data_IF_776297498744
#
_entry.id   IF_776297498744
#
_cell.length_a   1.000
_cell.length_b   1.000
_cell.length_c   1.000
_cell.angle_alpha   90.00
_cell.angle_beta   90.00
_cell.angle_gamma   90.00
#
_symmetry.space_group_name_H-M   'P 1'
#
loop_
_entity.id
_entity.type
_entity.pdbx_description
1 polymer ?
#
# COMPACT_ATOMS: atom_id res chain seq x y z
N UNK A 1 -17.59 41.16 -81.11
CA UNK A 1 -16.53 41.13 -80.13
C UNK A 1 -17.32 41.03 -78.64
N UNK A 2 -17.36 39.49 -78.10
CA UNK A 2 -17.99 39.12 -77.18
C UNK A 2 -18.00 37.30 -76.92
N UNK A 3 -16.61 37.44 -76.73
CA UNK A 3 -16.56 35.34 -76.18
C UNK A 3 -15.07 35.30 -75.40
N UNK A 4 -14.83 35.92 -74.25
CA UNK A 4 -13.78 35.35 -73.09
C UNK A 4 -14.04 35.84 -72.17
N UNK A 5 -14.92 35.45 -71.25
CA UNK A 5 -15.24 35.81 -69.61
C UNK A 5 -16.32 34.85 -69.06
N UNK A 6 -15.83 33.69 -69.09
CA UNK A 6 -17.15 32.75 -68.51
C UNK A 6 -16.40 31.51 -68.51
N UNK A 7 -15.43 31.00 -68.32
CA UNK A 7 -14.34 29.83 -67.91
C UNK A 7 -13.84 29.80 -66.46
N UNK A 8 -13.64 30.81 -66.07
CA UNK A 8 -12.72 30.89 -64.71
C UNK A 8 -13.79 30.75 -63.41
N UNK A 9 -14.60 30.83 -63.23
CA UNK A 9 -15.53 30.83 -62.22
C UNK A 9 -16.46 29.34 -61.59
N UNK A 10 -15.60 28.47 -62.62
CA UNK A 10 -16.46 27.21 -62.48
C UNK A 10 -15.25 25.76 -62.15
N UNK A 11 -14.23 26.19 -61.97
CA UNK A 11 -12.87 25.60 -60.83
C UNK A 11 -12.44 25.99 -59.64
N UNK A 12 -13.21 26.61 -59.24
CA UNK A 12 -13.40 26.57 -57.79
C UNK A 12 -14.46 26.66 -56.77
N UNK A 13 -14.93 25.20 -57.30
CA UNK A 13 -16.09 24.42 -56.03
C UNK A 13 -15.99 23.36 -55.88
N UNK A 14 -14.71 23.15 -56.49
CA UNK A 14 -14.18 22.04 -55.63
C UNK A 14 -12.99 21.78 -55.05
N UNK A 15 -13.24 22.70 -53.71
CA UNK A 15 -12.64 22.63 -52.55
C UNK A 15 -12.89 21.40 -51.86
N UNK A 16 -12.94 20.09 -52.03
CA UNK A 16 -13.48 19.21 -50.96
C UNK A 16 -13.02 19.69 -49.28
N UNK A 17 -14.50 20.39 -49.10
CA UNK A 17 -14.30 20.12 -47.79
C UNK A 17 -13.99 19.07 -47.05
N UNK A 18 -12.49 18.75 -46.62
CA UNK A 18 -11.91 17.80 -45.57
C UNK A 18 -12.65 18.51 -44.93
N UNK A 19 -13.94 18.10 -44.26
CA UNK A 19 -14.15 18.02 -42.52
C UNK A 19 -13.13 17.53 -41.73
N UNK A 20 -12.66 18.88 -41.16
CA UNK A 20 -11.34 18.22 -40.43
C UNK A 20 -11.87 17.25 -39.41
N UNK A 21 -11.73 16.06 -39.36
CA UNK A 21 -12.72 14.87 -38.28
C UNK A 21 -12.27 15.30 -37.50
N UNK A 22 -13.43 15.64 -36.30
CA UNK A 22 -13.50 16.17 -35.08
C UNK A 22 -12.94 14.90 -34.33
N UNK A 23 -11.96 14.84 -33.45
CA UNK A 23 -11.72 13.18 -32.76
C UNK A 23 -12.82 14.00 -31.43
N UNK A 24 -13.42 13.14 -31.02
CA UNK A 24 -14.06 12.62 -29.86
C UNK A 24 -13.28 13.08 -28.59
N UNK A 25 -13.83 14.14 -27.60
CA UNK A 25 -13.69 14.59 -26.62
C UNK A 25 -12.78 13.64 -25.64
N UNK A 26 -14.05 12.15 -25.54
CA UNK A 26 -13.65 10.90 -25.08
C UNK A 26 -12.43 10.14 -25.58
N UNK A 27 -11.61 9.89 -25.01
CA UNK A 27 -10.54 8.74 -25.68
C UNK A 27 -9.99 8.50 -24.62
N UNK A 28 -8.86 7.25 -25.62
CA UNK A 28 -7.90 6.89 -24.72
C UNK A 28 -6.43 7.01 -26.01
N UNK A 29 -5.36 7.08 -25.20
CA UNK A 29 -4.16 7.98 -25.54
C UNK A 29 -3.32 6.72 -25.47
N UNK A 30 -2.41 5.99 -26.36
CA UNK A 30 -1.64 4.85 -26.63
C UNK A 30 -0.21 5.32 -26.95
N UNK A 31 0.49 4.98 -26.36
CA UNK A 31 2.45 5.07 -26.80
C UNK A 31 2.73 3.58 -27.57
N UNK A 32 2.83 4.08 -28.96
CA UNK A 32 3.44 2.94 -29.42
C UNK A 32 5.04 2.64 -29.53
N UNK A 33 5.69 1.44 -30.03
CA UNK A 33 6.97 1.32 -29.82
C UNK A 33 7.97 1.85 -30.80
N UNK A 34 8.74 2.67 -30.96
CA UNK A 34 9.56 2.29 -32.25
C UNK A 34 9.86 1.45 -32.98
N UNK A 35 9.47 1.69 -34.28
CA UNK A 35 9.99 0.77 -35.16
C UNK A 35 8.54 -0.31 -35.57
N UNK A 36 7.16 0.31 -34.44
CA UNK A 36 6.09 -0.66 -34.79
C UNK A 36 5.53 -0.71 -36.10
N UNK A 37 5.85 -1.85 -37.07
CA UNK A 37 4.87 -1.93 -38.78
C UNK A 37 3.32 -1.45 -38.53
N UNK A 38 2.56 -1.60 -37.17
CA UNK A 38 1.23 -1.79 -37.15
C UNK A 38 0.83 -2.10 -36.35
N UNK A 39 -0.19 -1.66 -35.25
CA UNK A 39 -0.94 -2.06 -34.42
C UNK A 39 -2.40 -2.19 -34.63
N UNK A 40 -2.95 -3.30 -33.61
CA UNK A 40 -3.82 -3.55 -33.20
C UNK A 40 -4.26 -3.80 -32.30
N UNK A 41 -5.72 -3.37 -31.92
CA UNK A 41 -6.84 -3.50 -30.29
C UNK A 41 -8.17 -3.71 -30.61
N UNK A 42 -9.06 -4.18 -29.87
CA UNK A 42 -10.09 -4.59 -29.90
C UNK A 42 -10.86 -3.54 -29.31
N UNK A 43 -11.91 -2.87 -29.64
CA UNK A 43 -13.29 -1.55 -29.22
C UNK A 43 -14.40 -2.56 -29.11
N UNK A 44 -15.04 -1.88 -28.30
CA UNK A 44 -16.65 -1.43 -28.22
C UNK A 44 -17.52 -0.35 -27.69
N UNK A 45 -18.36 0.06 -28.51
CA UNK A 45 -18.85 1.75 -28.49
C UNK A 45 -20.02 0.97 -28.11
N UNK A 46 -20.56 2.12 -27.75
CA UNK A 46 -22.52 1.97 -27.30
C UNK A 46 -23.08 2.41 -28.94
N UNK A 47 -24.49 1.35 -28.99
CA UNK A 47 -24.59 1.19 -30.71
C UNK A 47 -24.92 2.58 -31.23
N UNK A 48 -24.52 2.20 -32.12
CA UNK A 48 -24.03 3.79 -33.37
C UNK A 48 -23.28 4.94 -33.17
N UNK A 49 -22.33 4.82 -32.08
CA UNK A 49 -21.40 5.53 -31.90
C UNK A 49 -20.46 4.99 -32.75
N UNK A 50 -19.26 5.77 -34.07
CA UNK A 50 -18.55 5.44 -34.31
C UNK A 50 -17.14 5.88 -33.83
N UNK A 51 -16.05 4.82 -34.37
CA UNK A 51 -14.94 4.73 -33.40
C UNK A 51 -14.05 5.48 -34.29
N UNK A 52 -13.71 6.66 -34.06
CA UNK A 52 -12.19 7.07 -34.84
C UNK A 52 -10.98 7.24 -34.12
N UNK A 53 -10.06 6.31 -34.97
CA UNK A 53 -8.43 6.44 -34.22
C UNK A 53 -7.45 7.74 -35.37
N UNK A 54 -7.00 7.69 -34.12
CA UNK A 54 -5.78 9.59 -35.09
C UNK A 54 -4.58 8.18 -34.68
N UNK A 55 -3.72 7.78 -35.84
CA UNK A 55 -2.81 6.88 -35.75
C UNK A 55 -1.36 7.57 -36.00
N UNK A 56 -1.52 8.80 -35.66
CA UNK A 56 0.22 10.20 -35.04
C UNK A 56 0.00 10.74 -36.22
N UNK A 57 1.22 11.62 -36.08
CA UNK A 57 2.05 12.40 -37.11
C UNK A 57 2.24 11.48 -38.72
N UNK A 58 1.80 12.07 -39.80
CA UNK A 58 1.59 11.68 -40.74
C UNK A 58 0.94 10.17 -41.64
N UNK A 59 0.32 9.90 -40.52
CA UNK A 59 -0.92 8.78 -40.63
C UNK A 59 -1.85 9.68 -40.61
N UNK A 60 -3.35 8.30 -41.29
CA UNK A 60 -4.28 8.85 -41.14
C UNK A 60 -5.11 8.88 -40.40
N UNK A 61 -6.23 9.55 -40.20
CA UNK A 61 -6.93 9.50 -39.21
C UNK A 61 -8.24 8.31 -40.09
N UNK A 62 -8.57 7.67 -39.17
CA UNK A 62 -9.43 6.15 -40.19
C UNK A 62 -11.40 6.58 -38.84
N UNK A 63 -12.33 6.22 -39.92
CA UNK A 63 -13.09 5.73 -39.00
C UNK A 63 -13.34 4.39 -39.03
N UNK A 64 -13.67 3.68 -38.10
CA UNK A 64 -14.28 2.69 -37.81
C UNK A 64 -15.77 2.00 -37.73
N UNK A 65 -16.57 1.69 -37.98
CA UNK A 65 -17.83 0.97 -38.17
C UNK A 65 -18.06 0.09 -36.82
N UNK A 66 -18.49 0.39 -35.57
CA UNK A 66 -18.53 -0.52 -34.47
C UNK A 66 -19.58 -1.32 -34.46
N UNK A 67 -19.55 -2.47 -34.35
CA UNK A 67 -20.21 -3.45 -34.34
C UNK A 67 -21.39 -2.83 -33.65
N UNK A 68 -22.95 -3.82 -34.06
CA UNK A 68 -24.49 -2.95 -33.10
C UNK A 68 -24.67 -4.18 -32.77
N UNK A 69 -24.20 -5.63 -32.51
CA UNK A 69 -24.71 -6.37 -31.80
C UNK A 69 -24.02 -6.39 -30.36
N UNK A 70 -23.27 -5.61 -30.10
CA UNK A 70 -22.37 -5.63 -28.82
C UNK A 70 -21.08 -6.49 -28.47
N UNK A 71 -20.92 -6.77 -29.77
CA UNK A 71 -19.57 -7.41 -29.60
C UNK A 71 -18.17 -6.45 -30.03
N UNK A 72 -17.08 -7.33 -29.92
CA UNK A 72 -15.83 -6.36 -30.13
C UNK A 72 -15.62 -5.79 -31.51
N UNK A 73 -15.27 -4.79 -31.88
CA UNK A 73 -14.84 -4.36 -33.30
C UNK A 73 -13.16 -4.33 -33.15
N UNK A 74 -12.54 -5.24 -34.18
CA UNK A 74 -11.36 -5.45 -33.97
C UNK A 74 -10.73 -4.52 -35.21
N UNK A 75 -9.41 -3.60 -34.54
CA UNK A 75 -9.07 -2.47 -35.25
C UNK A 75 -7.56 -3.12 -35.83
N UNK A 76 -7.21 -2.99 -36.94
CA UNK A 76 -5.84 -3.31 -37.34
C UNK A 76 -5.44 -2.03 -38.04
N UNK A 77 -4.09 -1.45 -38.00
CA UNK A 77 -3.62 -0.59 -39.03
C UNK A 77 -2.32 -0.77 -39.08
N UNK A 78 -1.71 -0.92 -40.11
CA UNK A 78 -0.48 -0.47 -40.58
C UNK A 78 0.12 0.75 -40.99
N UNK A 79 1.33 0.99 -40.41
CA UNK A 79 1.90 2.28 -40.50
C UNK A 79 2.02 2.77 -41.65
N UNK A 80 1.89 3.52 -42.22
CA UNK A 80 2.31 4.03 -43.94
C UNK A 80 3.81 4.29 -43.77
N UNK A 81 4.42 5.15 -42.94
CA UNK A 81 5.45 6.04 -42.21
C UNK A 81 5.45 5.54 -41.35
N UNK A 82 6.16 4.07 -41.27
CA UNK A 82 7.04 3.74 -39.62
C UNK A 82 7.56 4.67 -39.25
N UNK A 83 7.92 4.76 -38.17
CA UNK A 83 8.64 5.35 -37.12
C UNK A 83 10.17 5.27 -36.37
N UNK A 84 11.20 5.28 -36.56
CA UNK A 84 12.33 5.11 -35.52
C UNK A 84 12.44 5.29 -34.54
N UNK A 85 11.48 6.73 -33.82
CA UNK A 85 11.13 7.13 -32.37
C UNK A 85 9.74 6.55 -32.06
N UNK A 86 9.43 6.43 -30.16
CA UNK A 86 7.99 5.86 -30.41
C UNK A 86 6.57 7.20 -31.03
N UNK A 87 5.74 6.77 -31.11
CA UNK A 87 4.55 7.40 -31.52
C UNK A 87 3.23 7.12 -30.83
N UNK A 88 2.49 8.46 -30.87
CA UNK A 88 0.76 8.19 -30.04
C UNK A 88 0.11 8.18 -30.86
N UNK A 89 -1.01 7.12 -30.80
CA UNK A 89 -1.71 7.14 -31.29
C UNK A 89 -3.73 7.38 -30.56
N UNK A 90 -4.43 8.20 -30.63
CA UNK A 90 -5.89 8.13 -30.13
C UNK A 90 -6.73 7.41 -30.16
N UNK A 91 -7.65 6.66 -29.69
CA UNK A 91 -8.65 6.04 -30.23
C UNK A 91 -9.72 6.24 -29.59
N UNK A 92 -10.58 7.12 -29.76
CA UNK A 92 -11.88 8.18 -29.53
C UNK A 92 -13.40 7.52 -30.14
N UNK A 93 -14.16 7.70 -29.25
CA UNK A 93 -15.45 7.54 -29.51
C UNK A 93 -16.04 8.43 -28.31
N UNK A 94 -17.59 8.80 -28.83
CA UNK A 94 -18.41 9.60 -27.79
C UNK A 94 -19.09 8.90 -26.68
N UNK A 95 -18.71 7.08 -27.03
CA UNK A 95 -19.07 6.46 -26.00
C UNK A 95 -18.29 4.76 -26.03
N UNK A 96 -17.06 4.98 -26.08
CA UNK A 96 -15.76 4.02 -25.81
C UNK A 96 -16.29 3.76 -24.77
N UNK A 97 -17.10 2.11 -25.14
CA UNK A 97 -17.52 1.05 -23.31
C UNK A 97 -16.52 0.44 -23.44
N UNK A 98 -16.00 -0.41 -23.88
CA UNK A 98 -14.21 -1.40 -23.91
C UNK A 98 -13.43 -0.63 -25.07
N UNK A 99 -11.95 -1.14 -24.18
CA UNK A 99 -10.73 -1.64 -25.10
C UNK A 99 -10.02 -2.17 -24.50
N UNK A 100 -9.32 -3.29 -25.56
CA UNK A 100 -8.84 -4.64 -24.89
C UNK A 100 -7.21 -4.54 -25.83
N UNK A 101 -6.69 -4.40 -25.20
CA UNK A 101 -4.97 -4.68 -25.86
C UNK A 101 -4.32 -6.03 -25.59
N UNK A 102 -4.45 -6.98 -26.04
CA UNK A 102 -3.61 -8.04 -25.78
C UNK A 102 -2.47 -8.77 -26.63
N UNK A 103 -1.71 -9.07 -25.92
CA UNK A 103 -0.45 -9.82 -26.58
C UNK A 103 0.13 -8.60 -27.56
N UNK A 104 0.35 -7.54 -27.09
CA UNK A 104 0.42 -6.56 -28.68
C UNK A 104 2.10 -5.56 -28.11
N UNK A 105 2.80 -6.03 -28.71
CA UNK A 105 4.20 -6.02 -28.69
C UNK A 105 4.50 -4.17 -29.11
N UNK A 106 3.73 -4.16 -29.61
CA UNK A 106 3.84 -2.60 -30.52
C UNK A 106 3.32 -1.69 -29.38
N UNK A 107 2.36 -1.94 -28.54
CA UNK A 107 1.95 -0.88 -27.66
C UNK A 107 2.84 -0.89 -26.81
N UNK A 108 3.29 0.11 -25.80
CA UNK A 108 4.24 -0.07 -25.01
C UNK A 108 3.73 0.98 -24.04
N UNK A 109 2.80 1.84 -23.62
CA UNK A 109 2.22 2.53 -22.98
C UNK A 109 0.62 2.87 -23.31
N UNK A 110 -0.01 3.61 -21.97
CA UNK A 110 -1.45 4.07 -21.94
C UNK A 110 -0.76 5.13 -21.09
N UNK A 111 -0.97 6.63 -22.02
CA UNK A 111 -1.13 8.23 -21.69
C UNK A 111 -1.80 8.67 -20.98
N UNK A 112 -3.12 8.27 -21.40
CA UNK A 112 -4.54 9.35 -21.15
C UNK A 112 -5.34 7.93 -21.27
N UNK A 113 -6.47 7.95 -20.33
CA UNK A 113 -7.68 7.71 -20.14
C UNK A 113 -8.57 7.88 -20.03
N UNK A 114 -9.46 8.42 -20.83
CA UNK A 114 -10.66 9.38 -20.97
C UNK A 114 -12.05 9.11 -21.17
N UNK A 115 -12.71 8.92 -20.71
CA UNK A 115 -14.38 8.48 -21.12
C UNK A 115 -15.41 8.29 -19.75
N UNK A 116 -16.48 9.04 -20.13
CA UNK A 116 -17.53 8.94 -19.25
C UNK A 116 -18.55 7.50 -19.48
N UNK A 117 -17.82 6.63 -20.83
CA UNK A 117 -18.71 5.56 -21.01
C UNK A 117 -18.06 4.61 -20.40
N UNK A 118 -16.39 4.21 -20.78
CA UNK A 118 -15.74 3.31 -20.44
C UNK A 118 -16.24 2.29 -19.39
N UNK A 119 -16.55 1.23 -19.69
CA UNK A 119 -16.80 0.03 -19.00
C UNK A 119 -15.50 -1.02 -18.38
N UNK A 120 -14.47 -1.02 -19.19
CA UNK A 120 -13.73 -2.25 -19.74
C UNK A 120 -12.53 -1.69 -19.83
N UNK A 121 -11.61 -1.69 -19.16
CA UNK A 121 -10.32 -1.32 -19.63
C UNK A 121 -9.39 -2.49 -19.66
N UNK A 122 -8.73 -3.50 -20.68
CA UNK A 122 -7.70 -4.66 -20.61
C UNK A 122 -6.70 -4.47 -21.66
N UNK A 123 -5.49 -4.68 -20.71
CA UNK A 123 -4.02 -4.05 -21.34
C UNK A 123 -3.33 -5.41 -20.68
N UNK A 124 -3.57 -6.67 -21.27
CA UNK A 124 -2.62 -7.46 -20.69
C UNK A 124 -1.60 -8.15 -21.52
N UNK A 125 -0.27 -8.55 -21.17
CA UNK A 125 0.58 -9.05 -22.00
C UNK A 125 1.28 -7.88 -22.67
N UNK A 126 0.90 -6.65 -22.08
CA UNK A 126 1.48 -5.32 -22.91
C UNK A 126 3.04 -4.78 -22.25
N UNK A 127 4.20 -4.71 -22.49
CA UNK A 127 4.87 -4.53 -21.42
C UNK A 127 5.00 -2.38 -21.26
N UNK A 128 4.66 -2.23 -20.20
CA UNK A 128 4.15 -1.07 -19.61
C UNK A 128 5.24 -0.41 -18.70
N UNK A 129 6.74 -0.81 -18.43
CA UNK A 129 7.43 -0.61 -18.14
C UNK A 129 8.03 0.85 -17.97
N UNK A 130 8.17 1.35 -19.38
CA UNK A 130 8.42 2.50 -20.10
C UNK A 130 7.60 3.51 -19.60
N UNK A 131 6.10 3.61 -19.70
CA UNK A 131 5.27 3.94 -19.27
C UNK A 131 4.26 3.41 -18.02
N UNK A 132 4.83 3.38 -17.61
CA UNK A 132 4.16 2.55 -16.03
C UNK A 132 3.05 2.85 -15.05
N UNK A 133 2.85 4.55 -15.06
CA UNK A 133 1.62 4.76 -14.44
C UNK A 133 0.11 4.64 -15.48
N UNK A 134 -0.57 4.14 -15.33
CA UNK A 134 -2.07 4.15 -15.61
C UNK A 134 -3.42 4.93 -14.77
N UNK A 135 -3.34 5.43 -15.53
CA UNK A 135 -4.13 7.04 -14.69
C UNK A 135 -5.54 6.67 -15.38
N UNK A 136 -6.52 6.35 -15.02
CA UNK A 136 -7.89 6.42 -15.46
C UNK A 136 -8.76 6.80 -14.48
N UNK A 137 -8.62 7.66 -13.80
CA UNK A 137 -9.43 8.81 -12.67
C UNK A 137 -10.75 9.51 -13.39
N UNK A 138 -10.32 9.51 -14.68
CA UNK A 138 -11.38 10.30 -14.88
C UNK A 138 -12.36 9.32 -15.77
N UNK A 139 -12.54 8.21 -15.59
CA UNK A 139 -13.25 7.00 -16.24
C UNK A 139 -14.29 6.69 -14.78
N UNK A 140 -15.15 7.88 -14.38
CA UNK A 140 -16.31 7.15 -13.13
C UNK A 140 -17.22 6.03 -13.66
N UNK A 141 -17.87 5.37 -14.84
CA UNK A 141 -18.55 4.44 -15.03
C UNK A 141 -16.97 3.28 -15.30
N UNK A 142 -16.01 3.12 -14.87
CA UNK A 142 -15.47 1.99 -15.00
C UNK A 142 -15.24 0.63 -14.30
N UNK A 143 -15.78 -0.24 -14.49
CA UNK A 143 -16.35 -1.44 -13.49
C UNK A 143 -15.03 -2.01 -13.99
N UNK A 144 -14.17 -2.56 -14.59
CA UNK A 144 -13.25 -3.25 -14.72
C UNK A 144 -11.96 -2.76 -15.14
N UNK A 145 -11.26 -2.77 -14.82
CA UNK A 145 -9.14 -2.78 -15.23
C UNK A 145 -8.28 -3.96 -14.62
N UNK A 146 -7.68 -4.42 -15.94
CA UNK A 146 -7.18 -5.75 -16.57
C UNK A 146 -5.66 -5.14 -16.80
N UNK A 147 -4.44 -5.58 -15.95
CA UNK A 147 -3.37 -4.87 -16.18
C UNK A 147 -2.34 -6.16 -16.33
N UNK A 148 -2.95 -7.14 -16.47
CA UNK A 148 -1.93 -8.24 -16.37
C UNK A 148 -0.58 -8.37 -17.23
N UNK A 149 0.22 -9.38 -16.90
CA UNK A 149 1.35 -9.19 -17.37
C UNK A 149 2.08 -7.98 -18.44
N UNK A 150 2.27 -6.99 -17.90
CA UNK A 150 2.43 -5.72 -17.84
C UNK A 150 3.32 -5.09 -17.75
N UNK A 151 3.90 -5.34 -16.25
CA UNK A 151 4.76 -4.79 -15.50
C UNK A 151 4.71 -3.04 -14.33
N UNK A 152 2.87 -3.29 -14.79
CA UNK A 152 2.95 -1.31 -14.41
C UNK A 152 3.18 -1.30 -12.56
N UNK A 153 3.73 -0.28 -12.67
CA UNK A 153 3.87 0.04 -11.20
C UNK A 153 3.07 1.27 -10.53
N UNK A 154 2.40 2.22 -10.82
CA UNK A 154 1.38 2.95 -10.49
C UNK A 154 -0.13 2.68 -11.64
N UNK A 155 -1.05 2.65 -10.16
CA UNK A 155 -2.83 2.80 -10.50
C UNK A 155 -3.62 3.90 -10.39
N UNK A 156 -4.00 4.88 -10.63
CA UNK A 156 -5.03 5.55 -10.52
C UNK A 156 -6.35 5.01 -10.53
N UNK A 157 -7.16 4.87 -9.69
CA UNK A 157 -8.63 4.42 -9.71
C UNK A 157 -9.17 5.75 -9.86
N UNK A 158 -10.48 5.60 -10.38
CA UNK A 158 -11.24 6.50 -10.41
C UNK A 158 -11.89 6.52 -8.87
N UNK A 159 -12.71 7.91 -8.81
CA UNK A 159 -13.16 8.27 -7.71
C UNK A 159 -15.02 7.34 -7.79
N UNK A 160 -15.03 6.15 -7.47
CA UNK A 160 -16.65 6.02 -8.52
C UNK A 160 -16.96 4.77 -7.56
N UNK A 161 -18.25 4.07 -7.00
CA UNK A 161 -19.12 3.31 -6.99
C UNK A 161 -18.79 1.86 -8.02
N UNK A 162 -18.63 2.42 -9.11
CA UNK A 162 -19.00 1.45 -10.41
C UNK A 162 -17.83 0.23 -10.31
N UNK A 163 -16.58 0.77 -10.07
CA UNK A 163 -15.43 -0.21 -9.82
C UNK A 163 -15.29 -1.80 -9.41
N UNK A 164 -15.58 -2.47 -9.80
CA UNK A 164 -15.73 -4.14 -9.24
C UNK A 164 -14.47 -4.87 -9.20
N UNK A 165 -13.64 -4.83 -10.26
CA UNK A 165 -12.87 -5.74 -10.03
C UNK A 165 -11.21 -4.40 -10.63
N UNK A 166 -9.91 -4.65 -9.75
CA UNK A 166 -8.70 -4.36 -10.45
C UNK A 166 -7.83 -5.60 -10.66
N UNK A 167 -7.10 -5.37 -11.43
CA UNK A 167 -5.92 -6.69 -11.66
C UNK A 167 -4.77 -6.02 -11.91
N UNK A 168 -3.48 -6.72 -11.73
CA UNK A 168 -2.09 -5.93 -12.27
C UNK A 168 -1.47 -6.90 -11.92
N UNK A 169 0.03 -7.45 -12.98
CA UNK A 169 1.14 -8.33 -12.52
C UNK A 169 2.52 -7.67 -13.08
N UNK A 170 3.76 -8.60 -12.62
CA UNK A 170 4.50 -7.99 -13.58
C UNK A 170 4.25 -8.63 -14.85
N UNK A 171 5.61 -8.26 -15.90
CA UNK A 171 5.57 -8.85 -17.57
C UNK A 171 5.78 -10.14 -17.60
N UNK A 172 5.68 -11.20 -18.24
CA UNK A 172 5.93 -12.20 -18.40
C UNK A 172 7.44 -12.68 -17.97
N UNK A 173 8.12 -11.53 -17.91
CA UNK A 173 9.41 -12.19 -17.74
C UNK A 173 9.76 -11.63 -16.77
N UNK A 174 8.87 -11.24 -15.48
CA UNK A 174 9.04 -11.34 -13.74
C UNK A 174 9.48 -9.65 -14.07
N UNK A 175 9.08 -8.64 -14.80
CA UNK A 175 9.68 -7.31 -14.61
C UNK A 175 8.53 -6.33 -14.37
N UNK A 176 9.25 -5.23 -13.44
CA UNK A 176 8.04 -4.50 -13.13
C UNK A 176 6.97 -4.90 -12.01
N UNK A 177 6.70 -3.95 -11.23
CA UNK A 177 5.83 -4.39 -10.12
C UNK A 177 4.84 -2.95 -9.60
N UNK A 178 3.47 -3.73 -9.50
CA UNK A 178 2.78 -2.60 -8.26
C UNK A 178 3.25 -2.36 -7.16
N UNK A 179 3.45 -0.63 -7.16
CA UNK A 179 4.23 0.20 -5.74
C UNK A 179 3.37 0.66 -4.93
N UNK A 180 1.89 1.27 -6.06
CA UNK A 180 0.75 2.14 -5.75
C UNK A 180 -0.28 1.84 -6.33
N UNK A 181 -0.71 1.95 -5.80
CA UNK A 181 -2.72 2.07 -5.85
C UNK A 181 -3.38 2.69 -4.40
N UNK A 182 -4.24 2.79 -4.94
CA UNK A 182 -5.36 3.58 -3.54
C UNK A 182 -6.55 3.29 -3.78
N UNK A 183 -7.25 1.73 -3.48
CA UNK A 183 -8.45 1.48 -3.53
C UNK A 183 -9.54 2.21 -2.53
N UNK A 184 -9.38 2.99 -1.76
CA UNK A 184 -9.90 3.57 -1.29
C UNK A 184 -11.30 4.09 -1.84
N UNK A 185 -10.86 4.99 -2.49
CA UNK A 185 -11.97 5.90 -3.44
C UNK A 185 -13.12 4.68 -4.39
N UNK A 186 -12.93 3.37 -4.50
CA UNK A 186 -14.03 2.50 -5.17
C UNK A 186 -14.58 1.52 -4.09
N UNK A 187 -15.35 2.24 -3.20
CA UNK A 187 -15.63 1.20 -2.23
C UNK A 187 -16.04 -0.31 -2.60
N UNK A 188 -16.82 -0.54 -3.95
CA UNK A 188 -17.74 -1.22 -4.06
C UNK A 188 -16.77 -2.87 -4.80
N UNK A 189 -15.51 -2.48 -5.18
CA UNK A 189 -14.79 -3.21 -5.13
C UNK A 189 -14.48 -5.10 -4.39
N UNK A 190 -15.56 -5.83 -5.79
CA UNK A 190 -15.44 -7.08 -5.50
C UNK A 190 -14.51 -7.99 -5.74
N UNK A 191 -13.02 -7.90 -6.58
CA UNK A 191 -12.04 -8.31 -6.85
C UNK A 191 -10.89 -7.39 -6.65
N UNK A 192 -9.87 -8.16 -5.92
CA UNK A 192 -8.73 -7.53 -6.33
C UNK A 192 -7.84 -8.23 -6.65
N UNK A 193 -6.80 -7.98 -7.25
CA UNK A 193 -5.64 -8.70 -8.33
C UNK A 193 -4.16 -8.61 -8.04
N UNK A 194 -3.59 -8.36 -7.30
CA UNK A 194 -1.83 -7.80 -7.18
C UNK A 194 -0.80 -8.99 -6.84
N UNK A 195 -0.68 -9.76 -7.79
CA UNK A 195 0.47 -10.55 -8.25
C UNK A 195 1.97 -9.99 -8.37
N UNK A 196 2.56 -10.12 -7.87
CA UNK A 196 3.68 -10.12 -7.95
C UNK A 196 4.05 -8.20 -7.33
N UNK A 197 3.13 -7.81 -6.70
CA UNK A 197 3.21 -6.17 -6.51
C UNK A 197 4.44 -6.08 -5.16
N UNK A 198 4.69 -4.89 -5.30
CA UNK A 198 5.95 -4.46 -4.39
C UNK A 198 5.05 -3.20 -3.47
N UNK A 199 3.77 -3.38 -2.96
CA UNK A 199 3.19 -2.99 -1.58
C UNK A 199 3.49 -4.07 -0.57
N UNK A 200 3.56 -2.72 0.52
CA UNK A 200 3.85 -2.92 2.26
C UNK A 200 2.80 -2.94 2.79
N UNK A 201 1.63 -2.21 2.36
CA UNK A 201 0.38 -2.66 2.85
C UNK A 201 -0.83 -1.89 2.23
N UNK A 202 -1.73 -2.92 2.21
CA UNK A 202 -2.89 -2.96 1.53
C UNK A 202 -4.31 -2.72 2.45
N UNK A 203 -5.13 -1.41 2.23
CA UNK A 203 -6.24 -1.21 3.08
C UNK A 203 -7.49 -1.68 2.17
N UNK A 204 -8.06 -2.44 2.92
CA UNK A 204 -9.60 -2.68 2.92
C UNK A 204 -10.42 -2.66 3.78
N UNK A 205 -9.87 -1.29 4.71
CA UNK A 205 -11.32 -0.80 5.47
C UNK A 205 -12.61 -0.66 4.41
N UNK A 206 -12.63 0.15 3.29
CA UNK A 206 -13.77 0.55 2.26
C UNK A 206 -13.95 -0.47 1.48
N UNK A 207 -13.71 -1.91 1.63
CA UNK A 207 -13.89 -2.57 0.56
C UNK A 207 -14.29 -3.98 1.27
N UNK A 208 -15.88 -4.05 1.87
CA UNK A 208 -16.00 -5.37 3.11
C UNK A 208 -16.33 -6.83 2.10
N UNK A 209 -16.89 -6.19 1.16
CA UNK A 209 -17.57 -6.74 0.35
C UNK A 209 -16.48 -7.50 -1.05
N UNK A 210 -15.53 -7.50 -0.97
CA UNK A 210 -14.56 -8.53 -1.62
C UNK A 210 -14.81 -10.18 -1.19
N UNK A 211 -15.09 -10.43 -2.44
CA UNK A 211 -15.32 -12.26 -2.65
C UNK A 211 -13.86 -12.72 -3.01
N UNK A 212 -13.00 -11.59 -3.86
CA UNK A 212 -11.70 -12.55 -4.41
C UNK A 212 -10.44 -11.62 -3.68
N UNK A 213 -9.53 -12.03 -3.12
CA UNK A 213 -8.42 -10.70 -2.55
C UNK A 213 -7.19 -12.33 -3.30
N UNK A 214 -6.28 -11.19 -4.32
CA UNK A 214 -4.68 -11.84 -4.51
C UNK A 214 -4.11 -11.14 -4.41
N UNK A 215 -2.98 -11.16 -3.64
CA UNK A 215 -1.73 -10.41 -3.28
C UNK A 215 -0.46 -11.40 -3.45
N UNK A 216 -0.46 -12.05 -3.81
CA UNK A 216 0.41 -13.18 -3.80
C UNK A 216 1.84 -12.72 -4.80
N UNK A 217 2.97 -13.35 -4.21
CA UNK A 217 3.82 -13.99 -5.18
C UNK A 217 4.97 -12.46 -5.10
N UNK A 218 5.19 -11.54 -4.28
CA UNK A 218 4.96 -9.93 -3.94
C UNK A 218 6.76 -10.14 -4.96
N UNK A 219 7.37 -8.85 -4.90
CA UNK A 219 8.21 -9.09 -5.51
C UNK A 219 9.79 -8.86 -4.18
N UNK A 220 11.09 -9.60 -4.74
CA UNK A 220 11.78 -9.87 -3.56
C UNK A 220 11.66 -9.71 -2.78
N UNK A 221 12.27 -9.66 -1.34
CA UNK A 221 11.70 -8.67 -0.40
C UNK A 221 10.61 -7.38 -0.06
N UNK A 222 9.85 -7.43 -0.89
CA UNK A 222 9.03 -6.17 -0.94
C UNK A 222 7.60 -7.17 -1.19
N UNK A 223 7.19 -7.69 0.03
CA UNK A 223 6.09 -8.44 0.24
C UNK A 223 4.67 -7.35 1.34
N UNK A 224 4.10 -7.75 1.31
CA UNK A 224 3.20 -7.20 2.01
C UNK A 224 3.65 -7.61 3.89
N UNK A 225 3.00 -6.47 4.35
CA UNK A 225 2.91 -6.52 5.85
C UNK A 225 1.76 -6.33 7.27
N UNK A 226 0.74 -6.13 6.12
CA UNK A 226 -0.11 -5.74 6.85
C UNK A 226 -1.30 -5.63 5.69
N UNK A 227 -2.30 -5.83 6.27
CA UNK A 227 -3.84 -5.79 5.11
C UNK A 227 -4.50 -5.43 6.18
N UNK A 228 -4.80 -3.66 6.03
CA UNK A 228 -5.73 -3.02 7.34
C UNK A 228 -7.36 -3.53 6.77
N UNK A 229 -7.74 -3.89 7.78
CA UNK A 229 -9.32 -4.60 7.51
C UNK A 229 -9.47 -6.13 7.12
N UNK A 230 -8.42 -6.63 6.89
CA UNK A 230 -8.28 -8.36 6.95
C UNK A 230 -9.19 -8.63 7.50
N UNK A 231 -9.61 -9.00 8.93
CA UNK A 231 -10.67 -9.60 9.36
C UNK A 231 -12.39 -8.79 9.32
N UNK A 232 -12.45 -8.04 8.50
CA UNK A 232 -13.46 -7.16 8.43
C UNK A 232 -13.99 -8.00 7.08
N UNK A 233 -13.28 -8.96 6.51
CA UNK A 233 -13.39 -9.75 4.64
C UNK A 233 -14.06 -10.67 4.95
N UNK A 234 -15.39 -10.90 5.24
CA UNK A 234 -16.74 -11.78 5.66
C UNK A 234 -17.07 -12.60 4.57
N UNK A 235 -16.95 -12.33 2.84
CA UNK A 235 -17.53 -12.80 2.42
C UNK A 235 -16.51 -13.26 1.02
N UNK A 236 -15.37 -12.96 1.53
CA UNK A 236 -14.41 -13.71 0.39
C UNK A 236 -14.43 -15.50 0.56
N UNK A 237 -14.37 -15.78 -0.85
CA UNK A 237 -14.19 -17.27 -0.91
C UNK A 237 -13.14 -17.56 -2.24
N UNK A 238 -12.18 -16.30 -2.48
CA UNK A 238 -10.88 -16.31 -2.69
C UNK A 238 -9.83 -15.43 -1.92
N UNK A 239 -8.82 -16.57 -2.08
CA UNK A 239 -7.94 -15.80 -0.97
C UNK A 239 -6.56 -16.18 -1.48
N UNK A 240 -5.53 -15.81 -2.13
CA UNK A 240 -3.94 -15.71 -2.11
C UNK A 240 -3.51 -14.56 -1.55
N UNK A 241 -2.34 -14.82 -0.60
CA UNK A 241 -1.78 -14.00 -0.10
C UNK A 241 -0.04 -14.68 0.49
N UNK A 242 0.33 -15.48 -0.53
CA UNK A 242 1.20 -16.28 -0.75
C UNK A 242 2.62 -15.65 -0.27
N UNK A 243 3.49 -16.27 0.58
CA UNK A 243 5.38 -15.22 -0.13
C UNK A 243 5.23 -13.95 0.51
N UNK A 244 4.08 -13.52 0.98
CA UNK A 244 4.34 -12.11 1.65
C UNK A 244 5.08 -12.29 2.88
N UNK A 245 4.71 -11.16 4.24
CA UNK A 245 5.24 -11.33 5.29
C UNK A 245 4.18 -11.15 6.68
N UNK A 246 2.95 -11.79 6.09
CA UNK A 246 1.90 -11.39 6.96
C UNK A 246 1.78 -12.53 8.15
N UNK A 247 1.14 -11.72 9.23
CA UNK A 247 0.80 -12.60 10.36
C UNK A 247 -0.54 -13.23 10.78
N UNK A 248 -1.13 -13.61 11.53
CA UNK A 248 -2.56 -13.99 11.80
C UNK A 248 -3.54 -13.78 11.94
N UNK A 249 -3.48 -12.14 12.50
CA UNK A 249 -4.65 -10.90 12.74
C UNK A 249 -4.78 -10.25 11.12
N UNK A 250 -3.44 -10.33 10.52
CA UNK A 250 -3.51 -9.57 9.24
C UNK A 250 -3.56 -10.65 7.90
N UNK A 251 -4.48 -11.88 7.71
CA UNK A 251 -4.73 -12.96 7.15
C UNK A 251 -6.47 -12.54 6.98
N UNK A 252 -7.04 -12.95 6.44
CA UNK A 252 -8.60 -12.49 6.08
C UNK A 252 -8.95 -14.45 7.07
N UNK A 253 -9.85 -14.40 7.33
CA UNK A 253 -10.47 -15.54 7.92
C UNK A 253 -11.20 -16.34 6.96
N UNK A 254 -11.61 -17.74 6.65
CA UNK A 254 -12.76 -18.12 5.89
C UNK A 254 -13.59 -18.33 6.65
N UNK A 255 -15.01 -17.30 6.61
CA UNK A 255 -16.23 -17.57 6.99
C UNK A 255 -17.14 -18.14 5.97
N UNK A 256 -17.27 -17.73 4.60
CA UNK A 256 -17.90 -18.31 3.85
C UNK A 256 -18.10 -20.35 3.78
N UNK A 257 -18.19 -20.74 4.25
CA UNK A 257 -18.56 -22.50 5.06
C UNK A 257 -18.53 -23.08 3.44
N UNK A 258 -18.76 -23.05 2.43
CA UNK A 258 -18.73 -23.65 1.18
C UNK A 258 -18.02 -23.06 0.16
N UNK A 259 -16.90 -22.00 0.48
CA UNK A 259 -16.08 -21.91 -0.22
C UNK A 259 -14.52 -22.80 -0.07
N UNK A 260 -14.20 -23.28 -1.35
CA UNK A 260 -13.40 -24.53 -1.16
C UNK A 260 -12.11 -23.97 -0.08
N UNK A 261 -11.40 -24.98 0.30
CA UNK A 261 -9.89 -24.69 1.67
C UNK A 261 -9.20 -24.30 0.26
N UNK A 262 -8.92 -25.14 -0.54
CA UNK A 262 -7.85 -24.89 -1.51
C UNK A 262 -7.56 -23.47 -2.16
N UNK A 263 -8.69 -23.16 -2.05
CA UNK A 263 -8.57 -21.35 -1.94
C UNK A 263 -8.36 -20.31 -1.52
N UNK A 264 -7.87 -21.03 -0.45
CA UNK A 264 -7.19 -20.26 0.62
C UNK A 264 -6.02 -20.24 0.71
N UNK A 265 -5.59 -19.62 0.41
CA UNK A 265 -3.78 -20.01 0.18
C UNK A 265 -3.06 -18.43 0.96
N UNK A 266 -2.11 -18.91 1.56
CA UNK A 266 -1.12 -18.29 2.33
C UNK A 266 -0.23 -18.81 2.59
N UNK A 267 0.56 -19.65 2.11
CA UNK A 267 1.72 -20.54 2.53
C UNK A 267 2.78 -19.94 2.07
N UNK A 268 3.82 -20.27 2.72
CA UNK A 268 5.40 -19.48 2.07
C UNK A 268 5.34 -17.59 2.76
N UNK A 269 5.22 -17.85 3.84
CA UNK A 269 5.15 -16.25 4.53
C UNK A 269 6.48 -16.22 5.30
N UNK A 270 7.23 -14.72 5.19
CA UNK A 270 8.07 -14.45 5.63
C UNK A 270 8.42 -14.19 7.20
N UNK A 271 9.17 -13.66 7.62
CA UNK A 271 9.14 -13.25 9.77
C UNK A 271 8.31 -12.31 9.74
N UNK A 272 7.22 -12.28 10.50
CA UNK A 272 6.63 -11.51 10.93
C UNK A 272 7.55 -10.01 11.90
N UNK A 273 7.04 -9.09 10.72
CA UNK A 273 7.54 -7.85 11.36
C UNK A 273 6.92 -6.84 13.02
N UNK A 274 6.83 -7.17 13.76
CA UNK A 274 6.50 -6.89 14.89
C UNK A 274 6.50 -5.07 15.35
N UNK A 275 5.10 -4.53 15.37
CA UNK A 275 4.75 -3.38 15.20
C UNK A 275 5.49 -2.88 16.17
N UNK A 276 6.41 -1.48 16.47
CA UNK A 276 6.99 -1.09 17.47
C UNK A 276 6.00 -0.41 18.91
N UNK A 277 4.46 -0.15 18.40
CA UNK A 277 3.35 0.22 19.34
C UNK A 277 3.12 -1.07 20.00
N UNK A 278 3.36 -2.68 19.73
CA UNK A 278 3.29 -3.61 19.93
C UNK A 278 4.28 -3.90 21.77
N UNK A 279 5.46 -3.10 21.40
CA UNK A 279 6.74 -3.23 22.63
C UNK A 279 6.78 -2.02 23.26
N UNK A 280 6.99 -2.46 24.50
CA UNK A 280 6.81 -1.74 25.50
C UNK A 280 8.14 -1.95 26.67
N UNK A 281 9.16 -1.74 26.56
CA UNK A 281 10.30 -1.76 27.88
C UNK A 281 10.89 -3.21 27.24
N UNK A 282 10.71 -4.18 28.28
CA UNK A 282 10.77 -5.67 28.03
C UNK A 282 9.62 -6.56 28.01
N UNK A 283 8.52 -5.93 27.55
CA UNK A 283 6.85 -6.45 27.22
C UNK A 283 6.97 -6.61 25.63
N UNK A 284 6.32 -7.58 24.89
CA UNK A 284 5.61 -7.29 23.93
C UNK A 284 4.68 -8.07 24.03
N UNK A 285 3.41 -7.19 23.29
CA UNK A 285 2.35 -7.43 23.62
C UNK A 285 1.92 -8.15 21.90
N UNK A 286 1.17 -9.58 21.95
CA UNK A 286 1.03 -10.40 20.74
C UNK A 286 -0.41 -10.63 20.81
N UNK A 287 -1.20 -9.91 22.07
CA UNK A 287 -2.59 -10.57 22.36
C UNK A 287 -3.71 -10.72 20.83
N UNK A 288 -3.39 -9.50 19.93
CA UNK A 288 -4.07 -10.21 18.52
C UNK A 288 -3.73 -11.57 17.86
N UNK A 289 -2.65 -11.94 18.14
CA UNK A 289 -2.60 -13.35 17.94
C UNK A 289 -2.92 -14.43 18.47
N UNK A 290 -3.32 -14.06 19.59
CA UNK A 290 -3.31 -14.79 20.58
C UNK A 290 -4.57 -16.20 20.41
N UNK A 291 -5.73 -15.49 20.09
CA UNK A 291 -6.78 -16.07 19.29
C UNK A 291 -7.02 -16.06 17.86
N UNK A 292 -7.00 -16.78 17.28
CA UNK A 292 -7.34 -16.61 15.60
C UNK A 292 -7.76 -18.02 15.32
N UNK A 293 -8.64 -17.53 13.99
CA UNK A 293 -9.32 -18.25 13.14
C UNK A 293 -8.97 -19.04 11.87
N UNK A 294 -8.31 -18.07 10.69
CA UNK A 294 -8.02 -18.64 9.91
C UNK A 294 -8.81 -19.48 8.93
N UNK A 295 -8.48 -20.55 8.60
CA UNK A 295 -9.65 -21.30 7.64
C UNK A 295 -10.43 -22.09 8.97
N UNK A 296 -10.03 -22.45 10.08
CA UNK A 296 -10.98 -23.54 11.28
C UNK A 296 -12.31 -22.39 11.39
N UNK A 297 -13.44 -23.77 11.84
CA UNK A 297 -14.39 -23.38 12.01
C UNK A 297 -14.94 -22.65 13.75
N UNK A 298 -13.59 -22.29 14.42
CA UNK A 298 -13.70 -21.70 15.64
C UNK A 298 -12.58 -21.08 15.38
N UNK A 299 -12.13 -20.27 16.67
CA UNK A 299 -10.98 -19.53 17.28
C UNK A 299 -9.84 -20.42 18.07
N UNK A 300 -8.85 -20.63 17.36
CA UNK A 300 -7.44 -21.58 17.78
C UNK A 300 -6.46 -20.94 18.35
N UNK A 301 -6.21 -21.34 19.44
CA UNK A 301 -5.35 -20.72 20.20
C UNK A 301 -3.76 -20.96 20.18
N UNK A 302 -3.44 -20.12 19.76
CA UNK A 302 -1.56 -19.69 19.55
C UNK A 302 -0.60 -20.36 20.34
N UNK A 303 -0.11 -21.70 19.42
CA UNK A 303 1.60 -21.61 20.51
C UNK A 303 2.68 -20.54 20.70
N UNK A 304 3.32 -20.48 21.30
CA UNK A 304 4.11 -19.25 21.09
C UNK A 304 5.38 -19.45 22.22
N UNK A 305 6.75 -20.12 20.62
CA UNK A 305 7.61 -20.29 21.20
C UNK A 305 9.04 -19.02 21.29
N UNK A 306 9.54 -18.94 22.21
CA UNK A 306 10.13 -17.89 22.83
C UNK A 306 11.84 -18.29 23.20
N UNK A 307 12.77 -17.51 22.02
CA UNK A 307 14.08 -17.85 21.87
C UNK A 307 14.97 -16.63 22.49
N UNK A 308 15.95 -16.72 23.14
CA UNK A 308 16.64 -15.20 23.20
C UNK A 308 18.25 -15.57 22.39
N UNK A 309 19.22 -14.45 22.56
CA UNK A 309 20.69 -14.44 22.98
C UNK A 309 20.83 -13.61 23.91
N UNK A 310 21.61 -14.29 24.79
CA UNK A 310 22.43 -13.07 25.75
C UNK A 310 23.34 -12.22 25.09
N UNK A 311 23.72 -11.99 24.01
CA UNK A 311 24.65 -11.15 23.66
C UNK A 311 24.80 -10.91 21.61
N UNK A 312 24.72 -9.98 20.99
CA UNK A 312 24.51 -10.67 19.63
C UNK A 312 25.34 -11.45 19.17
N UNK A 313 26.53 -11.86 19.15
CA UNK A 313 27.69 -13.09 19.11
C UNK A 313 26.63 -14.24 19.70
N UNK A 314 25.69 -14.21 20.46
CA UNK A 314 25.11 -15.62 21.46
C UNK A 314 24.55 -16.34 20.23
N UNK A 315 24.47 -17.67 20.44
CA UNK A 315 23.65 -18.73 20.05
C UNK A 315 21.77 -18.46 20.75
N UNK A 316 20.99 -18.72 19.40
CA UNK A 316 19.81 -18.80 20.13
C UNK A 316 19.44 -20.09 21.16
N UNK A 317 18.78 -19.46 22.18
CA UNK A 317 18.25 -20.71 23.72
C UNK A 317 17.05 -20.18 23.21
N UNK A 318 15.98 -21.41 24.10
CA UNK A 318 15.04 -21.27 24.69
C UNK A 318 15.21 -20.34 25.50
N UNK A 319 14.01 -19.66 25.94
CA UNK A 319 13.89 -18.40 27.37
C UNK A 319 13.53 -19.45 28.25
N UNK A 320 14.23 -19.20 29.35
CA UNK A 320 13.60 -20.38 30.78
C UNK A 320 12.43 -19.60 31.28
N UNK A 321 11.87 -20.86 31.31
CA UNK A 321 10.29 -20.29 32.10
C UNK A 321 9.89 -19.64 32.91
N UNK A 322 11.20 -19.46 33.78
CA UNK A 322 11.26 -18.12 35.32
C UNK A 322 11.39 -17.13 35.04
N UNK A 323 12.14 -16.93 33.57
CA UNK A 323 12.58 -15.48 33.25
C UNK A 323 12.02 -14.85 32.18
N UNK A 324 10.41 -15.61 31.96
CA UNK A 324 9.33 -14.95 31.19
C UNK A 324 7.62 -15.13 31.74
N UNK A 325 7.23 -13.98 32.28
CA UNK A 325 5.78 -14.05 32.09
C UNK A 325 4.83 -14.00 31.29
N UNK A 326 3.70 -14.32 31.00
CA UNK A 326 3.09 -14.66 29.55
C UNK A 326 1.42 -15.05 30.37
N UNK A 327 0.91 -13.97 29.63
CA UNK A 327 -0.51 -13.59 30.18
C UNK A 327 -1.56 -12.85 28.85
N UNK A 328 -2.64 -14.04 28.61
CA UNK A 328 -2.78 -13.53 27.11
C UNK A 328 -2.48 -13.01 25.68
N UNK A 329 -0.93 -13.48 25.72
CA UNK A 329 -0.19 -13.06 24.53
C UNK A 329 0.55 -12.07 24.34
N UNK A 330 0.60 -11.50 25.78
CA UNK A 330 1.68 -10.41 26.30
C UNK A 330 2.68 -11.45 26.90
N UNK A 331 3.81 -10.76 27.02
CA UNK A 331 5.28 -11.91 27.64
C UNK A 331 6.33 -10.55 27.80
N UNK A 332 6.57 -11.04 29.18
CA UNK A 332 7.84 -9.95 29.92
C UNK A 332 8.76 -10.41 29.96
N UNK A 333 9.35 -10.04 29.46
CA UNK A 333 11.44 -10.79 30.13
C UNK A 333 12.07 -10.48 30.39
N UNK A 334 12.57 -11.07 31.72
CA UNK A 334 13.50 -10.87 32.84
C UNK A 334 14.94 -9.99 32.11
N UNK A 335 15.34 -9.28 32.63
CA UNK A 335 16.32 -8.17 32.33
C UNK A 335 18.35 -8.74 31.89
N UNK A 336 17.91 -10.77 32.71
CA UNK A 336 19.14 -11.25 33.65
C UNK A 336 19.09 -11.87 32.32
N UNK A 337 17.90 -11.66 31.00
CA UNK A 337 18.68 -12.99 29.57
C UNK A 337 19.51 -11.86 28.87
N UNK A 338 19.75 -11.09 29.06
CA UNK A 338 20.94 -10.22 28.44
C UNK A 338 22.32 -9.80 29.38
N UNK A 339 23.41 -10.20 28.34
CA UNK A 339 24.65 -9.72 28.82
C UNK A 339 25.14 -7.99 28.99
N UNK A 340 24.53 -7.18 28.18
CA UNK A 340 24.25 -5.65 27.56
C UNK A 340 23.42 -4.93 27.15
N UNK A 341 22.30 -4.77 28.46
CA UNK A 341 21.11 -3.92 28.77
C UNK A 341 20.19 -4.11 27.33
N UNK A 342 20.01 -4.93 26.69
CA UNK A 342 19.37 -5.16 25.28
C UNK A 342 18.91 -6.54 25.12
N UNK A 343 17.47 -6.91 25.84
CA UNK A 343 17.33 -8.07 25.87
C UNK A 343 16.83 -8.77 24.61
N UNK A 344 17.91 -9.64 23.34
CA UNK A 344 17.24 -9.99 22.15
C UNK A 344 16.37 -11.24 21.92
N UNK A 345 15.02 -10.86 21.81
CA UNK A 345 14.11 -12.28 22.01
C UNK A 345 13.87 -12.40 20.16
N UNK A 346 13.26 -13.33 19.72
CA UNK A 346 12.44 -13.79 18.86
C UNK A 346 11.28 -14.95 19.00
N UNK A 347 10.35 -15.02 18.13
CA UNK A 347 9.19 -15.87 18.63
C UNK A 347 9.26 -16.61 17.26
N UNK A 348 8.30 -18.25 18.00
CA UNK A 348 7.98 -19.08 16.59
C UNK A 348 6.84 -19.04 17.12
N UNK A 349 5.48 -19.46 16.43
CA UNK A 349 4.51 -19.44 16.47
C UNK A 349 3.45 -20.49 15.65
N UNK A 350 3.07 -21.22 16.36
CA UNK A 350 1.84 -21.96 15.39
C UNK A 350 0.18 -21.82 15.81
N UNK A 351 -0.29 -21.54 14.82
CA UNK A 351 -2.19 -22.08 15.12
C UNK A 351 -2.67 -22.83 14.48
N UNK A 352 -3.62 -23.69 14.87
CA UNK A 352 -4.55 -24.61 14.31
C UNK A 352 -5.05 -24.10 13.10
N UNK A 353 -5.65 -22.91 13.18
CA UNK A 353 -6.33 -22.34 12.19
C UNK A 353 -5.59 -21.55 10.72
N UNK A 354 -4.14 -21.70 10.80
CA UNK A 354 -3.50 -21.47 9.81
C UNK A 354 -2.41 -22.39 9.58
N UNK A 355 -2.98 -24.39 9.07
CA UNK A 355 -2.08 -24.87 8.55
C UNK A 355 -1.32 -24.60 7.39
N UNK A 356 -0.15 -25.51 6.98
CA UNK A 356 0.64 -24.56 5.86
C UNK A 356 1.50 -23.30 6.20
N UNK A 357 1.13 -21.92 7.13
CA UNK A 357 1.51 -21.31 7.44
C UNK A 357 3.16 -20.95 7.07
N UNK A 358 3.89 -20.32 6.44
CA UNK A 358 4.88 -20.02 6.53
C UNK A 358 5.76 -21.18 5.41
N UNK A 359 7.29 -21.32 6.08
CA UNK A 359 7.86 -22.57 5.22
C UNK A 359 7.30 -23.53 4.78
N UNK A 360 7.40 -24.14 3.47
CA UNK A 360 6.50 -25.66 3.89
C UNK A 360 7.00 -27.04 4.57
N UNK A 361 6.19 -27.20 5.07
CA UNK A 361 6.14 -28.18 5.92
C UNK A 361 6.63 -27.76 7.52
N UNK A 362 7.17 -26.62 7.62
CA UNK A 362 6.93 -25.96 8.97
C UNK A 362 6.09 -25.90 9.84
N UNK A 363 4.84 -25.51 9.10
CA UNK A 363 3.19 -24.50 9.80
C UNK A 363 3.36 -23.83 10.94
N UNK A 364 4.47 -22.56 10.79
CA UNK A 364 5.00 -21.89 11.47
C UNK A 364 5.19 -20.35 10.92
N UNK A 365 5.05 -19.79 11.51
CA UNK A 365 5.81 -18.19 11.39
C UNK A 365 6.62 -17.59 12.44
N UNK A 366 8.19 -17.07 12.34
CA UNK A 366 8.62 -16.05 13.32
C UNK A 366 8.68 -15.17 13.03
N UNK A 367 8.95 -14.24 14.18
CA UNK A 367 9.13 -12.83 14.32
C UNK A 367 10.50 -12.84 13.82
N UNK A 368 11.11 -11.24 12.98
CA UNK A 368 12.20 -10.98 13.44
C UNK A 368 12.50 -11.05 14.83
N UNK A 369 14.74 -10.45 14.02
CA UNK A 369 14.86 -10.49 16.39
C UNK A 369 14.33 -9.14 16.68
N UNK A 370 13.48 -9.04 17.93
CA UNK A 370 12.83 -7.90 18.83
C UNK A 370 14.09 -7.73 19.61
N UNK A 371 14.41 -6.67 19.84
CA UNK A 371 15.41 -5.67 20.42
C UNK A 371 14.41 -5.36 21.60
N UNK A 372 14.49 -5.49 22.73
CA UNK A 372 13.90 -4.84 23.94
C UNK A 372 15.06 -4.10 24.96
N UNK A 373 14.53 -3.19 25.39
CA UNK A 373 15.42 -2.41 26.25
C UNK A 373 14.34 -2.07 27.38
N UNK A 374 15.05 -2.15 28.46
CA UNK A 374 14.15 -2.08 29.67
C UNK A 374 13.51 -0.35 29.73
N UNK A 375 12.43 -0.39 29.58
CA UNK A 375 11.91 0.77 29.81
C UNK A 375 12.37 1.42 30.89
N UNK A 376 12.74 3.27 30.34
CA UNK A 376 13.08 3.89 31.51
C UNK A 376 12.36 3.88 32.90
N UNK A 377 12.73 2.95 34.10
CA UNK A 377 11.90 3.15 35.15
C UNK A 377 13.14 4.32 35.62
N UNK A 378 11.89 5.46 35.70
CA UNK A 378 12.29 6.82 36.20
C UNK A 378 14.21 7.01 36.75
N UNK A 379 14.32 8.23 35.58
CA UNK A 379 15.97 8.46 36.04
C UNK A 379 17.06 8.29 35.69
N UNK A 380 17.22 6.88 35.71
CA UNK A 380 18.26 5.90 35.17
C UNK A 380 19.17 6.54 33.72
N UNK A 381 18.55 7.26 32.95
CA UNK A 381 18.88 7.98 31.91
C UNK A 381 18.99 9.53 31.85
N UNK A 382 19.36 10.30 33.18
CA UNK A 382 20.02 11.09 33.13
C UNK A 382 20.73 11.40 32.97
N UNK A 383 21.39 12.04 32.23
CA UNK A 383 22.99 12.84 32.00
C UNK A 383 22.84 14.21 33.05
N UNK A 384 23.29 13.97 34.46
CA UNK A 384 24.05 15.12 34.58
C UNK A 384 24.98 16.01 33.95
N UNK A 385 24.03 17.20 33.20
CA UNK A 385 24.50 18.00 31.90
C UNK A 385 24.27 19.17 33.59
N UNK A 386 25.49 19.67 33.93
CA UNK A 386 25.71 20.82 34.43
C UNK A 386 24.61 22.05 34.78
N UNK A 387 23.76 21.70 35.84
CA UNK A 387 22.35 22.35 35.57
C UNK A 387 23.17 24.05 35.74
N UNK A 388 22.34 25.01 35.06
CA UNK A 388 22.38 26.35 35.41
C UNK A 388 21.82 27.26 36.18
N UNK A 389 20.80 25.99 37.15
CA UNK A 389 20.78 26.69 38.56
C UNK A 389 20.62 25.68 39.28
N UNK A 390 20.88 25.79 40.88
CA UNK A 390 20.59 24.67 41.88
C UNK A 390 19.36 24.86 42.74
N UNK A 391 19.19 24.08 43.73
CA UNK A 391 18.20 23.95 44.17
C UNK A 391 18.60 23.55 45.69
N UNK A 392 17.70 24.13 46.73
CA UNK A 392 18.22 23.84 48.33
C UNK A 392 16.93 23.72 48.89
N UNK A 393 16.89 22.66 49.96
CA UNK A 393 15.24 22.90 50.94
C UNK A 393 15.48 24.08 51.73
N UNK A 394 14.28 24.28 52.21
CA UNK A 394 14.17 25.46 53.12
C UNK A 394 13.28 24.51 54.27
N UNK A 395 12.92 25.68 54.97
CA UNK A 395 11.97 25.29 56.25
C UNK A 395 10.45 24.87 55.80
N UNK A 396 10.11 25.78 54.96
CA UNK A 396 8.83 26.20 54.43
C UNK A 396 8.86 25.38 52.94
N UNK A 397 10.02 25.54 51.84
CA UNK A 397 9.82 24.97 50.84
C UNK A 397 11.02 23.91 50.39
N UNK A 398 11.39 25.38 49.21
CA UNK A 398 12.91 24.93 48.40
C UNK A 398 13.58 26.40 48.23
N UNK A 399 14.44 26.97 47.73
CA UNK A 399 15.11 27.99 47.30
C UNK A 399 15.82 27.41 45.93
N UNK A 400 15.50 28.17 44.79
CA UNK A 400 16.16 27.73 43.23
C UNK A 400 16.67 29.20 43.28
N UNK A 401 18.30 28.89 43.07
CA UNK A 401 19.37 29.52 42.80
C UNK A 401 19.84 29.57 41.71
N UNK A 402 19.70 30.65 40.55
CA UNK A 402 20.24 30.79 39.31
C UNK A 402 21.28 31.87 38.62
N UNK A 403 22.44 31.54 38.16
CA UNK A 403 22.89 33.14 37.76
C UNK A 403 22.87 34.00 36.67
N UNK A 404 21.55 33.41 36.41
CA UNK A 404 20.65 34.38 35.18
C UNK A 404 19.52 34.26 35.45
N UNK A 405 18.95 35.31 35.47
CA UNK A 405 17.20 35.10 35.53
C UNK A 405 16.77 34.06 34.29
N UNK A 406 15.61 33.21 34.91
CA UNK A 406 15.00 32.13 34.09
C UNK A 406 13.81 31.73 34.35
N UNK A 407 12.68 31.09 33.87
CA UNK A 407 11.79 30.55 34.04
C UNK A 407 12.03 28.95 34.46
N UNK A 408 10.82 29.00 35.29
CA UNK A 408 11.24 27.62 35.83
C UNK A 408 9.78 26.93 35.99
N UNK A 409 9.58 25.77 36.24
CA UNK A 409 8.17 24.73 36.39
C UNK A 409 8.75 24.14 37.59
N UNK A 410 8.16 24.19 38.55
CA UNK A 410 8.27 22.96 39.66
C UNK A 410 6.94 22.61 39.61
N UNK A 411 7.05 20.43 39.77
CA UNK A 411 6.17 19.72 39.08
C UNK A 411 5.78 18.50 40.41
N UNK A 412 5.08 17.73 41.37
CA UNK A 412 5.04 16.68 42.28
C UNK A 412 5.31 15.57 41.23
N UNK A 413 5.62 14.50 42.01
CA UNK A 413 5.66 13.17 41.22
C UNK A 413 4.76 12.77 40.29
N UNK A 414 3.65 13.03 40.67
CA UNK A 414 2.90 12.74 39.54
C UNK A 414 2.84 13.56 38.53
N UNK A 415 3.90 13.96 37.67
CA UNK A 415 3.37 15.18 37.02
C UNK A 415 2.72 16.02 36.98
N UNK A 416 1.76 16.86 38.12
CA UNK A 416 0.90 18.04 37.92
C UNK A 416 2.04 19.05 38.50
N UNK A 417 1.95 20.19 37.60
CA UNK A 417 2.55 21.63 37.86
C UNK A 417 2.18 21.88 39.37
N UNK A 418 3.01 22.23 40.36
CA UNK A 418 2.98 22.83 41.86
C UNK A 418 2.87 24.38 41.81
N UNK A 419 4.45 24.89 41.01
CA UNK A 419 4.03 26.14 41.00
C UNK A 419 5.13 26.88 39.25
N UNK A 420 4.72 27.65 38.56
CA UNK A 420 5.42 28.15 37.53
C UNK A 420 6.23 29.76 37.80
N UNK A 421 7.49 30.30 37.74
CA UNK A 421 7.87 31.58 37.74
C UNK A 421 9.49 31.63 37.14
N UNK A 422 9.69 33.07 37.81
CA UNK A 422 11.19 33.55 37.49
C UNK A 422 12.31 32.90 38.58
N UNK A 423 13.32 32.59 38.26
CA UNK A 423 14.26 32.27 39.57
C UNK A 423 15.38 33.27 39.50
N UNK A 424 16.09 33.59 40.43
CA UNK A 424 16.28 33.08 41.44
C UNK A 424 14.71 33.25 42.62
N UNK A 425 14.43 32.38 43.20
CA UNK A 425 13.36 32.97 44.27
C UNK A 425 13.21 31.28 45.09
N UNK A 426 11.95 31.50 46.22
CA UNK A 426 11.88 30.83 47.45
C UNK A 426 10.30 30.26 47.28
N UNK A 427 10.19 28.74 46.88
CA UNK A 427 8.85 28.42 46.70
C UNK A 427 8.10 27.50 48.17
N UNK A 428 7.13 28.22 48.56
CA UNK A 428 6.98 27.36 49.22
C UNK A 428 6.20 26.06 48.47
N UNK A 429 6.29 24.69 49.14
CA UNK A 429 6.47 23.37 48.89
C UNK A 429 5.91 22.51 49.70
N UNK A 430 4.27 21.36 50.18
CA UNK A 430 4.55 20.89 51.26
C UNK A 430 5.75 19.52 51.04
N UNK A 431 5.65 19.14 52.36
CA UNK A 431 6.45 17.77 53.04
C UNK A 431 6.87 17.03 51.46
N UNK A 432 7.62 16.54 50.49
CA UNK A 432 7.56 15.44 49.61
C UNK A 432 8.75 15.56 48.39
N UNK A 433 8.92 15.22 47.69
CA UNK A 433 9.29 15.00 46.15
C UNK A 433 8.81 15.93 45.22
N UNK A 434 9.97 16.83 44.64
CA UNK A 434 9.50 17.42 43.59
C UNK A 434 10.61 17.47 42.40
N UNK A 435 10.21 18.35 41.49
CA UNK A 435 11.27 18.31 40.26
C UNK A 435 11.45 19.58 39.95
N UNK A 436 11.79 20.01 39.58
CA UNK A 436 12.72 21.73 39.02
C UNK A 436 13.13 21.73 37.85
N UNK A 437 12.32 22.16 36.72
CA UNK A 437 12.32 22.41 35.61
C UNK A 437 12.52 23.60 34.71
N UNK A 438 13.68 24.07 34.23
CA UNK A 438 13.95 25.21 33.36
C UNK A 438 13.10 24.88 32.15
N UNK A 439 12.74 26.64 31.26
CA UNK A 439 12.28 26.33 30.10
C UNK A 439 13.50 25.74 29.04
N UNK A 440 14.56 26.03 29.15
CA UNK A 440 16.19 24.92 28.56
C UNK A 440 15.55 23.32 28.46
N UNK A 441 14.66 23.01 29.91
CA UNK A 441 14.91 21.56 29.83
C UNK A 441 15.54 21.03 31.00
N UNK A 442 16.78 22.13 31.65
CA UNK A 442 17.65 21.18 32.56
C UNK A 442 16.33 20.90 33.86
N UNK A 443 16.83 19.75 34.76
CA UNK A 443 16.26 20.11 35.93
C UNK A 443 17.19 19.45 36.51
N UNK A 444 16.43 19.77 38.24
CA UNK A 444 17.08 19.63 39.85
C UNK A 444 15.81 19.01 40.38
N UNK A 445 16.40 18.06 41.11
CA UNK A 445 14.85 17.02 42.25
C UNK A 445 15.57 17.71 43.70
N UNK A 446 14.22 17.84 43.86
CA UNK A 446 14.43 18.55 46.14
C UNK A 446 13.32 17.64 46.61
N UNK A 447 14.22 16.84 47.93
CA UNK A 447 13.41 16.90 48.74
C UNK A 447 13.15 17.92 49.98
N UNK A 448 11.84 17.83 50.02
CA UNK A 448 11.32 18.95 51.33
C UNK A 448 11.05 17.96 52.35
#
# INVERSE_FOLDING_TARGET
MMKKLLVSALFLSYVTMVSAQTIPSERIVLSIAPNATGVSFAVRTDANAPLVCNFGANEAVKTYTAATDGNLTMVEYTFVHPSTSERTIEVAADKLVTLRIVQKKQVNGVLEVKSDALKNLNVDYVDLQKHNKVDVAQCPNLEVLTLTFTGVEEIVLPKSDMMKSVQASPTLLGQGSLKKVNNWDAPNLSQIGFVGASIDTLDVRNNTHLTSLVCSLPAKNKGLRGIKGAKMLKELTMLDVRGNALAFDQIPDRYVVDAPLEDFRYSSQGSYLVPKSKVSGLTVDLYDLFLSRGISTARERTEFVWKYKASETANYQKVPADLMTSESGKFTFDASLSEDNLVRVYCTMTNGGYPGIGVKGKNTISTYMIKLEKNPTGISTVKDNASIFGVSATETGCRIDASTPQGVTVYSLDGKTVWTGQVPTTVELERGMYIVRSESGDYVKVKR
#
